data_IF_328693019468
#
_entry.id   IF_328693019468
#
_cell.length_a   1.000
_cell.length_b   1.000
_cell.length_c   1.000
_cell.angle_alpha   90.00
_cell.angle_beta   90.00
_cell.angle_gamma   90.00
#
_symmetry.space_group_name_H-M   'P 1'
#
loop_
_entity.id
_entity.type
_entity.pdbx_description
1 polymer ?
#
# COMPACT_ATOMS: atom_id res chain seq x y z
N UNK A 1 13.64 -0.82 -3.36
CA UNK A 1 14.11 -2.50 -3.86
C UNK A 1 13.31 -3.31 -3.71
N UNK A 2 12.70 -3.90 -1.97
CA UNK A 2 11.84 -4.87 -2.16
C UNK A 2 10.79 -4.33 -2.94
N UNK A 3 9.92 -3.64 -2.85
CA UNK A 3 8.29 -2.79 -3.36
C UNK A 3 8.56 -3.61 -4.98
N UNK A 4 9.77 -3.38 -6.00
CA UNK A 4 9.53 -3.78 -6.81
C UNK A 4 9.69 -5.25 -7.60
N UNK A 5 10.39 -5.78 -6.58
CA UNK A 5 10.70 -7.71 -6.44
C UNK A 5 8.97 -7.81 -6.05
N UNK A 6 8.36 -7.68 -5.34
CA UNK A 6 7.08 -8.20 -4.52
C UNK A 6 5.63 -7.46 -5.68
N UNK A 7 6.03 -6.47 -6.80
CA UNK A 7 5.35 -6.32 -7.75
C UNK A 7 5.45 -7.34 -8.74
N UNK A 8 6.78 -7.64 -8.83
CA UNK A 8 7.21 -8.83 -9.87
C UNK A 8 6.32 -9.80 -9.89
N UNK A 9 6.22 -10.20 -8.69
CA UNK A 9 5.88 -11.90 -7.79
C UNK A 9 3.95 -11.26 -8.34
N UNK A 10 3.82 -10.19 -8.20
CA UNK A 10 2.36 -10.09 -8.02
C UNK A 10 1.80 -9.91 -6.60
N UNK A 11 2.82 -9.53 -5.85
CA UNK A 11 2.50 -9.17 -4.00
C UNK A 11 1.60 -7.84 -3.79
N UNK A 12 0.94 -7.78 -3.64
CA UNK A 12 -0.02 -6.28 -3.36
C UNK A 12 0.80 -6.31 -2.28
N UNK A 13 0.63 -4.32 -2.28
CA UNK A 13 1.68 -3.72 -1.40
C UNK A 13 0.50 -2.84 -0.62
N UNK A 14 0.82 -2.26 0.82
CA UNK A 14 0.56 -1.86 1.39
C UNK A 14 0.92 -0.86 2.16
N UNK A 15 -0.01 0.48 1.82
CA UNK A 15 1.06 1.72 2.47
C UNK A 15 0.07 1.64 4.13
N UNK A 16 1.05 2.33 4.76
CA UNK A 16 1.20 2.59 6.33
C UNK A 16 2.07 3.60 6.58
N UNK A 17 1.62 4.46 7.85
CA UNK A 17 1.97 5.55 8.67
C UNK A 17 3.03 4.86 9.98
N UNK A 18 2.02 4.20 10.24
CA UNK A 18 2.63 3.39 11.63
C UNK A 18 1.82 4.43 12.76
N UNK A 19 1.23 5.22 12.48
CA UNK A 19 0.58 6.24 13.46
C UNK A 19 0.13 5.58 14.84
N UNK A 20 1.03 5.85 15.90
CA UNK A 20 0.46 5.43 17.16
C UNK A 20 -0.02 6.63 18.10
N UNK A 21 -0.58 7.78 17.17
CA UNK A 21 -1.66 9.05 17.33
C UNK A 21 -2.20 9.07 16.07
N UNK A 22 -3.44 9.93 16.08
CA UNK A 22 -4.30 10.49 15.03
C UNK A 22 -3.09 11.30 14.31
N UNK A 23 -3.13 12.14 14.97
CA UNK A 23 -1.73 12.93 13.95
C UNK A 23 -0.66 12.41 12.84
N UNK A 24 -0.40 11.60 13.61
CA UNK A 24 0.16 9.93 12.28
C UNK A 24 0.26 9.71 11.27
N UNK A 25 -1.31 10.31 10.84
CA UNK A 25 -1.98 9.61 9.84
C UNK A 25 -1.77 10.50 8.48
N UNK A 26 -1.42 11.66 8.59
CA UNK A 26 -1.37 12.94 8.12
C UNK A 26 -0.75 12.72 7.38
N UNK A 27 0.93 11.81 7.83
CA UNK A 27 1.82 11.05 7.11
C UNK A 27 1.84 10.30 6.47
N UNK A 28 0.75 10.05 5.68
CA UNK A 28 0.56 9.23 4.50
C UNK A 28 0.83 9.27 2.83
N UNK A 29 0.44 10.98 3.04
CA UNK A 29 1.66 11.19 1.62
C UNK A 29 3.11 11.34 1.44
N UNK A 30 3.83 11.04 2.33
CA UNK A 30 4.76 10.18 2.07
C UNK A 30 4.59 8.97 1.60
N UNK A 31 4.39 7.52 2.31
CA UNK A 31 4.13 6.30 1.60
C UNK A 31 3.42 6.28 0.37
N UNK A 32 2.70 7.70 -0.44
CA UNK A 32 2.21 7.56 -1.46
C UNK A 32 3.44 8.24 -2.72
N UNK A 33 4.65 9.25 -1.93
CA UNK A 33 5.05 9.67 -3.07
C UNK A 33 6.38 8.31 -2.94
N UNK A 34 6.38 7.82 -2.05
CA UNK A 34 7.74 6.79 -1.87
C UNK A 34 7.19 5.63 -3.19
N UNK A 35 5.34 5.10 -3.20
CA UNK A 35 5.07 4.22 -4.30
C UNK A 35 5.00 5.05 -5.45
N UNK A 36 4.95 6.25 -6.17
CA UNK A 36 5.04 6.99 -7.44
C UNK A 36 6.87 6.65 -7.61
N UNK A 37 7.58 6.93 -6.82
CA UNK A 37 9.20 6.64 -7.16
C UNK A 37 9.35 5.34 -7.14
N UNK A 38 8.37 4.23 -6.64
CA UNK A 38 8.68 2.90 -7.32
C UNK A 38 7.89 2.18 -8.58
N UNK A 39 7.37 3.25 -9.01
CA UNK A 39 6.57 3.13 -10.36
C UNK A 39 5.45 2.04 -10.12
N UNK A 40 5.13 2.29 -8.79
CA UNK A 40 3.62 1.60 -8.54
C UNK A 40 2.15 1.99 -9.03
N UNK A 41 1.58 1.12 -9.38
CA UNK A 41 0.26 1.89 -10.11
C UNK A 41 -0.64 1.80 -8.92
N UNK A 42 -2.23 1.88 -9.33
CA UNK A 42 -3.45 1.39 -8.39
C UNK A 42 -3.38 -0.12 -8.37
N UNK A 43 -3.21 -1.07 -9.38
CA UNK A 43 -3.32 -1.95 -9.37
C UNK A 43 -2.22 -3.18 -8.40
N UNK A 44 -1.32 -2.15 -8.01
CA UNK A 44 0.02 -2.61 -7.45
C UNK A 44 -0.75 -2.30 -5.56
N UNK A 45 -1.40 -1.35 -5.21
CA UNK A 45 -1.48 -1.04 -4.14
C UNK A 45 -2.55 -1.44 -3.46
N UNK A 46 -2.99 -1.93 -2.54
CA UNK A 46 -4.30 -2.93 -1.50
C UNK A 46 -4.92 -1.71 -1.16
N UNK A 47 -4.38 -0.89 -0.29
CA UNK A 47 -5.43 0.26 0.04
C UNK A 47 -6.21 1.36 -0.92
N UNK A 48 -5.70 0.60 -2.06
CA UNK A 48 -6.76 1.28 -3.41
C UNK A 48 -8.03 0.84 -3.88
N UNK A 49 -8.52 -0.36 -3.24
CA UNK A 49 -9.24 -1.60 -3.59
C UNK A 49 -10.70 -0.80 -2.19
N UNK A 50 -11.63 -1.46 -2.70
CA UNK A 50 -12.84 -1.12 -1.89
C UNK A 50 -12.71 -2.38 -0.60
N UNK A 51 -13.49 -1.55 0.43
CA UNK A 51 -13.59 -2.73 1.51
C UNK A 51 -13.98 -4.11 1.19
N UNK A 52 -15.11 -4.55 0.47
CA UNK A 52 -15.47 -5.63 -0.37
C UNK A 52 -14.04 -6.47 -0.72
N UNK A 53 -13.62 -5.85 -1.81
CA UNK A 53 -12.08 -6.16 -2.62
C UNK A 53 -10.91 -6.75 -1.22
N UNK A 54 -11.05 -5.33 -0.55
CA UNK A 54 -9.45 -5.95 0.65
C UNK A 54 -9.68 -6.99 1.43
N UNK A 55 -10.97 -6.85 1.69
CA UNK A 55 -11.26 -8.22 2.98
C UNK A 55 -11.18 -9.76 2.38
N UNK A 56 -11.29 -9.67 0.65
CA UNK A 56 -10.85 -11.12 0.31
C UNK A 56 -8.82 -11.18 0.15
N UNK A 57 -8.79 -10.83 0.55
CA UNK A 57 -7.26 -10.78 0.54
C UNK A 57 -7.26 -10.75 1.59
N UNK A 58 -7.95 -10.66 2.86
CA UNK A 58 -7.35 -11.02 4.27
C UNK A 58 -7.75 -12.36 4.63
N UNK A 59 -8.64 -12.82 3.83
CA UNK A 59 -9.45 -14.55 4.02
C UNK A 59 -8.26 -15.47 3.99
N UNK A 60 -8.12 -16.29 4.59
CA UNK A 60 -7.28 -17.71 4.33
C UNK A 60 -8.59 -18.68 3.13
#
# INVERSE_FOLDING_TARGET
VQTIAAREHGIPIVINTDAHAPTGLDLMTYGIDVARRAFLEKKHIANTKTWKQFQKLLKK
#
